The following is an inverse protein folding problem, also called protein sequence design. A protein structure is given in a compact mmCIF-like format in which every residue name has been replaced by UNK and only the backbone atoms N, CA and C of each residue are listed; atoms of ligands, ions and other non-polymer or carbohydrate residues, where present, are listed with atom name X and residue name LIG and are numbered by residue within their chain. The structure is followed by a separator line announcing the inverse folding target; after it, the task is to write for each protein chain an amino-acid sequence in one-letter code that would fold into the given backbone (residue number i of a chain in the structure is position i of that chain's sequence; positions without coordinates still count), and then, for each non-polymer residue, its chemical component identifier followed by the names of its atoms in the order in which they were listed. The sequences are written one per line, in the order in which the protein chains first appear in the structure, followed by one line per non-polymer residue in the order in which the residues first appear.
data_IF_015894861828
#
_entry.id   IF_015894861828
#
_cell.length_a   1.000
_cell.length_b   1.000
_cell.length_c   1.000
_cell.angle_alpha   90.00
_cell.angle_beta   90.00
_cell.angle_gamma   90.00
#
_symmetry.space_group_name_H-M   'P 1'
#
loop_
_entity.id
_entity.type
_entity.pdbx_description
1 polymer ?
#
# COMPACT_ATOMS: atom_id res chain seq x y z
N UNK A 1 24.64 -10.03 17.52
CA UNK A 1 23.73 -9.88 16.31
C UNK A 1 22.64 -8.67 15.80
N UNK A 2 22.87 -8.15 15.06
CA UNK A 2 22.07 -7.26 14.38
C UNK A 2 20.62 -6.98 14.48
N UNK A 3 20.04 -5.99 15.23
CA UNK A 3 18.52 -5.50 15.42
C UNK A 3 18.08 -5.11 14.13
N UNK A 4 18.86 -4.47 13.23
CA UNK A 4 18.12 -3.60 12.15
C UNK A 4 17.72 -4.23 11.33
N UNK A 5 17.66 -6.12 11.16
CA UNK A 5 17.68 -7.21 10.25
C UNK A 5 16.37 -7.30 10.95
N UNK A 6 15.84 -7.09 12.14
CA UNK A 6 14.77 -7.94 12.73
C UNK A 6 13.73 -6.62 12.80
N UNK A 7 13.87 -5.93 12.27
CA UNK A 7 12.50 -4.20 12.14
C UNK A 7 11.49 -4.85 11.28
N UNK A 8 10.38 -4.69 11.68
CA UNK A 8 9.35 -5.06 10.36
C UNK A 8 9.37 -3.85 9.56
N UNK A 9 9.01 -4.11 8.35
CA UNK A 9 8.85 -3.75 7.22
C UNK A 9 7.62 -3.40 6.81
N UNK A 10 7.32 -2.19 6.52
CA UNK A 10 5.98 -1.69 5.29
C UNK A 10 6.09 -1.96 4.09
N UNK A 11 5.36 -2.59 3.42
CA UNK A 11 4.82 -2.58 2.51
C UNK A 11 3.68 -1.98 1.80
N UNK A 12 3.40 -1.60 0.33
CA UNK A 12 2.27 -1.01 -0.33
C UNK A 12 1.86 -2.00 -1.67
N UNK A 13 0.76 -2.58 -1.61
CA UNK A 13 0.45 -3.34 -2.01
C UNK A 13 -1.23 -2.64 -2.77
N UNK A 14 -1.38 -3.16 -3.99
CA UNK A 14 -2.20 -2.64 -4.62
C UNK A 14 -3.62 -3.62 -4.67
N UNK A 15 -3.65 -5.02 -4.01
CA UNK A 15 -4.40 -6.29 -4.05
C UNK A 15 -3.73 -7.32 -2.25
N UNK A 16 -4.74 -7.59 -1.89
CA UNK A 16 -4.39 -8.48 -0.63
C UNK A 16 -3.93 -9.74 -1.00
N UNK A 17 -2.40 -9.90 -1.78
CA UNK A 17 -2.26 -11.18 -2.19
C UNK A 17 -1.16 -11.47 -1.18
N UNK A 18 -1.18 -12.52 -0.33
CA UNK A 18 -0.71 -13.68 0.69
C UNK A 18 0.63 -14.38 -0.08
N UNK A 19 1.85 -14.25 0.29
CA UNK A 19 2.82 -15.37 -0.63
C UNK A 19 2.82 -16.13 0.88
N UNK A 20 2.73 -16.57 1.89
CA UNK A 20 3.48 -17.44 3.19
C UNK A 20 2.55 -17.49 3.82
N UNK A 21 2.43 -18.83 4.48
CA UNK A 21 1.69 -19.24 5.49
C UNK A 21 2.04 -18.71 6.42
N UNK A 22 0.64 -18.26 7.48
CA UNK A 22 0.74 -17.69 8.72
C UNK A 22 -0.10 -17.07 9.47
N UNK A 23 -0.41 -16.63 10.30
CA UNK A 23 -1.62 -15.76 10.90
C UNK A 23 -1.19 -14.75 10.45
N UNK A 24 -2.47 -13.86 9.93
CA UNK A 24 -2.39 -12.44 9.65
C UNK A 24 -3.91 -11.75 10.01
N UNK A 25 -3.56 -10.58 10.41
CA UNK A 25 -4.76 -9.56 10.69
C UNK A 25 -5.17 -8.53 9.59
N UNK A 26 -6.09 -8.29 9.02
CA UNK A 26 -6.22 -7.39 8.35
C UNK A 26 -7.35 -6.19 8.61
N UNK A 27 -7.00 -5.18 9.09
CA UNK A 27 -7.41 -4.15 9.72
C UNK A 27 -7.99 -2.76 8.72
N UNK A 28 -9.27 -2.43 8.94
CA UNK A 28 -9.49 -0.82 7.71
C UNK A 28 -10.97 -0.95 8.55
N UNK A 29 -11.37 -0.15 7.49
CA UNK A 29 -10.72 1.14 6.71
C UNK A 29 -10.20 1.89 7.05
N UNK A 30 -9.50 2.55 6.54
CA UNK A 30 -8.65 3.91 6.72
C UNK A 30 -8.62 4.94 5.76
N UNK A 31 -8.27 5.94 6.01
CA UNK A 31 -8.38 7.01 6.01
C UNK A 31 -7.29 7.30 5.45
N UNK A 32 -6.97 8.36 4.32
CA UNK A 32 -5.39 9.26 3.91
C UNK A 32 -4.70 9.22 5.09
N UNK A 33 -5.52 10.55 5.93
CA UNK A 33 -4.91 10.95 6.95
C UNK A 33 -4.58 9.53 8.34
N UNK A 34 -4.68 8.61 8.41
CA UNK A 34 -4.34 7.23 8.64
C UNK A 34 -3.02 6.90 8.41
N UNK A 35 -3.32 6.99 7.43
CA UNK A 35 -1.71 6.00 6.09
C UNK A 35 -0.54 7.44 6.39
N UNK A 36 -0.64 8.54 6.39
CA UNK A 36 0.39 9.51 6.13
C UNK A 36 1.75 9.33 7.18
N UNK A 37 0.94 8.91 8.44
CA UNK A 37 2.27 9.05 9.54
C UNK A 37 2.64 7.19 9.14
N UNK A 38 2.39 6.26 8.94
CA UNK A 38 2.49 4.93 8.43
C UNK A 38 3.85 5.06 7.44
N UNK A 39 3.57 5.74 6.53
CA UNK A 39 4.58 6.23 5.21
C UNK A 39 5.84 6.97 5.96
N UNK A 40 5.44 7.57 6.72
CA UNK A 40 6.62 8.50 7.37
C UNK A 40 7.74 7.96 7.85
N UNK A 41 7.82 6.41 8.15
CA UNK A 41 8.59 5.59 8.65
C UNK A 41 9.59 5.04 7.20
N UNK A 42 9.02 5.18 6.08
CA UNK A 42 9.67 4.70 5.29
C UNK A 42 8.86 3.38 4.75
N UNK A 43 8.87 2.84 3.09
CA UNK A 43 8.46 1.49 3.12
C UNK A 43 8.64 1.19 1.93
N UNK A 44 8.39 -0.15 1.30
CA UNK A 44 8.94 -0.51 0.34
C UNK A 44 7.26 -0.79 -0.70
N UNK A 45 7.44 -0.74 -1.89
CA UNK A 45 6.15 -0.05 -2.86
C UNK A 45 6.46 -1.83 -3.36
N UNK A 46 5.27 -2.13 -3.11
CA UNK A 46 5.00 -3.21 -4.50
C UNK A 46 3.84 -3.24 -5.11
N UNK A 47 3.42 -1.74 -6.00
CA UNK A 47 2.39 -1.61 -6.56
C UNK A 47 2.89 -2.02 -8.19
N UNK A 48 2.04 -2.97 -9.10
CA UNK A 48 2.80 -3.72 -9.97
C UNK A 48 1.91 -2.90 -11.18
N UNK A 49 1.47 -2.02 -11.19
CA UNK A 49 0.89 -0.98 -12.09
C UNK A 49 1.40 0.42 -12.22
N UNK A 50 1.64 0.75 -13.29
CA UNK A 50 1.63 2.45 -13.57
C UNK A 50 1.14 3.19 -12.98
N UNK A 51 -0.31 2.91 -13.89
CA UNK A 51 -1.39 3.57 -13.75
C UNK A 51 -1.73 4.16 -12.08
N UNK A 52 -1.79 2.65 -11.19
CA UNK A 52 -2.15 2.86 -9.86
C UNK A 52 -0.81 3.37 -8.99
N UNK A 53 0.43 3.21 -9.17
CA UNK A 53 1.59 4.11 -8.65
C UNK A 53 0.94 5.03 -8.88
N UNK A 54 0.66 6.13 -9.86
CA UNK A 54 0.55 7.37 -10.50
C UNK A 54 -0.48 7.81 -9.40
N UNK A 55 -1.83 7.11 -9.30
CA UNK A 55 -2.80 7.52 -8.66
C UNK A 55 -2.22 8.05 -7.28
N UNK A 56 -1.72 6.89 -6.69
CA UNK A 56 -1.71 6.44 -5.08
C UNK A 56 -0.49 7.43 -4.62
N UNK A 57 0.16 7.97 -5.86
CA UNK A 57 1.17 9.38 -5.41
C UNK A 57 0.45 10.37 -5.41
N UNK A 58 -0.33 10.55 -6.24
CA UNK A 58 -1.35 11.46 -6.35
C UNK A 58 -2.14 11.78 -4.81
N UNK A 59 -2.58 10.70 -4.83
CA UNK A 59 -3.48 10.38 -3.41
C UNK A 59 -2.93 10.82 -2.45
N UNK A 60 -1.55 9.95 -1.71
CA UNK A 60 -1.08 10.39 -0.22
C UNK A 60 0.37 11.94 -0.54
N UNK A 61 0.41 12.59 -1.88
CA UNK A 61 1.21 12.94 -1.68
C UNK A 61 2.86 12.79 -1.52
N UNK A 62 3.17 11.42 -1.80
CA UNK A 62 4.66 10.91 -1.44
C UNK A 62 4.61 10.05 -2.69
N UNK A 63 5.91 9.77 -3.24
CA UNK A 63 5.88 9.60 -4.76
C UNK A 63 6.09 8.04 -4.44
N UNK A 64 4.86 7.16 -4.70
CA UNK A 64 4.91 6.02 -4.39
C UNK A 64 5.44 5.03 -5.99
N UNK A 65 6.71 4.54 -6.17
CA UNK A 65 6.84 4.25 -7.52
C UNK A 65 6.13 2.64 -7.92
N UNK A 66 5.93 2.65 -9.27
CA UNK A 66 5.82 1.26 -9.55
C UNK A 66 6.66 0.28 -9.72
N UNK A 67 6.83 -0.94 -9.27
CA UNK A 67 8.01 -1.73 -8.51
C UNK A 67 7.11 -3.53 -8.76
N UNK A 68 7.25 -3.87 -9.76
CA UNK A 68 6.77 -5.56 -9.67
C UNK A 68 7.31 -6.12 -9.20
N UNK A 69 7.19 -6.68 -7.94
CA UNK A 69 7.71 -7.36 -6.95
C UNK A 69 7.06 -8.22 -6.00
N UNK A 70 7.65 -9.51 -6.13
CA UNK A 70 7.24 -10.35 -4.92
C UNK A 70 7.22 -9.87 -3.75
N UNK A 71 6.63 -9.92 -2.61
CA UNK A 71 6.93 -9.72 -1.43
C UNK A 71 6.93 -10.63 -0.96
N UNK A 72 7.66 -11.28 0.20
CA UNK A 72 7.40 -12.33 1.36
C UNK A 72 7.54 -11.50 2.53
N UNK A 73 6.10 -11.34 3.96
CA UNK A 73 6.07 -10.91 4.66
C UNK A 73 6.55 -11.62 5.81
N UNK A 74 7.51 -11.26 6.70
CA UNK A 74 8.04 -11.84 8.09
C UNK A 74 7.41 -11.51 8.94
N UNK A 75 6.97 -12.60 10.32
CA UNK A 75 6.31 -12.18 11.27
C UNK A 75 6.57 -10.50 12.15
N UNK A 76 5.53 -10.08 12.18
CA UNK A 76 5.82 -8.41 12.47
C UNK A 76 5.48 -7.44 10.88
N UNK A 77 5.80 -7.92 10.18
CA UNK A 77 6.09 -6.95 8.61
C UNK A 77 4.47 -6.71 8.44
N UNK A 78 3.77 -5.40 7.92
CA UNK A 78 3.14 -4.66 7.72
C UNK A 78 2.48 -4.51 6.49
N UNK A 79 1.58 -4.23 5.72
CA UNK A 79 1.08 -4.23 4.25
C UNK A 79 0.27 -3.33 4.32
N UNK A 80 0.43 -2.16 3.71
CA UNK A 80 -0.60 -1.02 3.41
C UNK A 80 -1.16 -1.37 2.21
N UNK A 81 -2.73 -2.26 2.10
CA UNK A 81 -3.35 -2.69 1.06
C UNK A 81 -4.28 -1.66 0.28
N UNK A 82 -4.22 -1.29 -0.52
CA UNK A 82 -4.68 -0.18 -1.30
C UNK A 82 -5.92 -0.68 -2.45
N UNK A 83 -6.70 -1.32 -2.25
CA UNK A 83 -7.84 -1.69 -3.53
C UNK A 83 -8.85 -0.73 -4.36
N UNK A 84 -8.21 -0.63 -5.26
CA UNK A 84 -9.42 0.53 -6.36
C UNK A 84 -10.76 -0.48 -6.09
N UNK A 85 -11.51 0.19 -6.16
CA UNK A 85 -12.86 -0.37 -6.24
C UNK A 85 -13.72 -0.43 -8.36
N UNK A 86 -12.75 0.67 -8.79
CA UNK A 86 -13.58 1.18 -9.93
C UNK A 86 -11.89 0.71 -10.66
N UNK A 87 -11.66 0.19 -11.92
CA UNK A 87 -10.38 0.47 -12.69
C UNK A 87 -10.39 1.94 -13.76
N UNK A 88 -9.17 1.99 -12.97
CA UNK A 88 -8.11 3.58 -13.78
C UNK A 88 -8.17 3.21 -15.40
N UNK A 89 -8.79 4.00 -15.93
CA UNK A 89 -8.52 3.93 -17.35
C UNK A 89 -6.92 4.52 -17.52
N UNK A 90 -6.19 4.05 -19.06
CA UNK A 90 -5.37 4.73 -19.46
C UNK A 90 -5.31 5.66 -20.05
N UNK A 91 -4.36 6.90 -19.68
CA UNK A 91 -4.95 8.24 -19.81
C UNK A 91 -6.00 9.32 -19.32
N UNK A 92 -6.35 8.54 -17.76
CA UNK A 92 -7.26 9.03 -17.45
C UNK A 92 -6.40 10.12 -16.54
N UNK A 93 -6.68 11.19 -16.47
CA UNK A 93 -6.04 13.01 -16.41
C UNK A 93 -6.53 12.93 -14.25
N UNK A 94 -5.98 13.18 -13.47
CA UNK A 94 -6.18 13.66 -12.37
C UNK A 94 -5.33 15.25 -11.97
N UNK A 95 -6.48 16.35 -11.80
CA UNK A 95 -6.09 17.61 -11.91
C UNK A 95 -5.88 18.12 -10.71
N UNK A 96 -7.04 17.79 -9.71
CA UNK A 96 -7.79 18.37 -8.47
C UNK A 96 -7.69 17.04 -7.64
N UNK A 97 -7.31 17.53 -5.74
CA UNK A 97 -7.70 16.47 -5.20
C UNK A 97 -8.93 15.92 -5.05
N UNK A 98 -9.84 16.35 -5.82
CA UNK A 98 -11.23 16.61 -5.77
C UNK A 98 -11.48 14.74 -6.54
N UNK A 99 -10.75 15.16 -7.97
CA UNK A 99 -10.34 13.90 -8.57
C UNK A 99 -9.38 12.71 -8.20
N UNK A 100 -8.68 12.60 -7.53
CA UNK A 100 -8.35 11.13 -6.66
C UNK A 100 -10.03 11.02 -5.59
N UNK A 101 -10.10 12.02 -4.60
CA UNK A 101 -10.74 11.62 -3.91
C UNK A 101 -12.61 10.66 -4.60
N UNK A 102 -12.42 10.93 -5.84
CA UNK A 102 -13.74 10.36 -5.96
C UNK A 102 -13.73 8.67 -6.64
N UNK A 103 -12.56 8.69 -6.71
CA UNK A 103 -12.47 6.65 -6.92
C UNK A 103 -12.64 6.13 -5.96
N UNK A 104 -13.13 5.35 -6.22
CA UNK A 104 -13.92 4.29 -4.76
C UNK A 104 -12.31 3.58 -4.30
N UNK A 105 -12.44 3.36 -3.30
CA UNK A 105 -11.05 2.48 -2.80
C UNK A 105 -11.47 2.43 -1.14
N UNK A 106 -10.68 0.80 -1.00
CA UNK A 106 -10.90 0.46 0.35
C UNK A 106 -9.03 0.43 0.64
N UNK A 107 -8.77 0.96 1.90
CA UNK A 107 -7.25 1.10 2.40
C UNK A 107 -7.29 0.40 3.81
N UNK A 108 -6.44 -0.93 3.99
CA UNK A 108 -6.51 -1.77 4.91
C UNK A 108 -4.69 -1.59 5.61
N UNK A 109 -4.91 -2.20 6.63
CA UNK A 109 -3.36 -2.78 6.89
C UNK A 109 -3.58 -4.41 7.31
N UNK A 110 -2.71 -4.80 6.56
CA UNK A 110 -2.30 -6.13 6.58
C UNK A 110 -1.31 -6.25 7.51
N UNK A 111 -1.48 -7.14 8.81
CA UNK A 111 -0.18 -7.50 9.38
C UNK A 111 -0.07 -9.15 9.53
N UNK A 112 1.40 -9.61 9.69
CA UNK A 112 1.69 -10.76 9.52
C UNK A 112 1.73 -11.11 11.27
N UNK A 113 1.26 -11.68 11.71
CA UNK A 113 1.71 -12.03 13.06
C UNK A 113 1.96 -13.18 13.40
N UNK A 114 2.61 -14.20 12.77
CA UNK A 114 2.80 -15.38 12.95
C UNK A 114 3.60 -16.28 11.63
#
# INVERSE_FOLDING_TARGET
MNHAESMPKLYILNSPVLTAYGEYRFEGPLEVGDVLPLLGGGFVSAVGHDSTAEFLTGLFGIKIPENRIQIHMQPGDRALVIRLLKRLEVGQMFATAADFAAVPREIGVLTRLS
#
